data_IF_423434349012
#
_entry.id   IF_423434349012
#
_cell.length_a   1.000
_cell.length_b   1.000
_cell.length_c   1.000
_cell.angle_alpha   90.00
_cell.angle_beta   90.00
_cell.angle_gamma   90.00
#
_symmetry.space_group_name_H-M   'P 1'
#
loop_
_entity.id
_entity.type
_entity.pdbx_description
1 polymer ?
#
# COMPACT_ATOMS: atom_id res chain seq x y z
N UNK A 1 -3.34 10.75 -16.93
CA UNK A 1 -4.58 11.05 -15.72
C UNK A 1 -5.21 9.78 -15.12
N UNK A 2 -5.35 9.39 -13.95
CA UNK A 2 -6.02 8.14 -13.44
C UNK A 2 -7.29 8.84 -13.20
N UNK A 3 -8.62 8.05 -13.79
CA UNK A 3 -9.87 8.62 -13.51
C UNK A 3 -10.77 8.18 -12.03
N UNK A 4 -10.08 6.99 -11.67
CA UNK A 4 -10.16 6.55 -9.77
C UNK A 4 -9.23 6.31 -9.19
N UNK A 5 -9.26 6.32 -8.06
CA UNK A 5 -8.71 6.00 -6.51
C UNK A 5 -9.34 4.75 -6.69
N UNK A 6 -9.03 3.83 -6.34
CA UNK A 6 -9.43 2.25 -6.06
C UNK A 6 -9.23 2.38 -4.70
N UNK A 7 -10.08 1.87 -3.43
CA UNK A 7 -10.20 1.66 -2.69
C UNK A 7 -10.56 -0.07 -1.96
N UNK A 8 -9.54 -0.86 -1.48
CA UNK A 8 -10.47 -1.63 -0.73
C UNK A 8 -10.20 -1.71 0.54
N UNK A 9 -11.08 -2.35 1.12
CA UNK A 9 -11.61 -2.38 2.82
C UNK A 9 -12.32 -3.48 2.94
N UNK A 10 -11.99 -4.14 4.19
CA UNK A 10 -12.25 -5.23 4.91
C UNK A 10 -13.61 -5.02 5.75
N UNK A 11 -15.00 -5.76 5.56
CA UNK A 11 -15.93 -5.58 6.03
C UNK A 11 -16.34 -6.89 6.79
N UNK A 12 -17.06 -6.16 7.61
CA UNK A 12 -17.77 -7.49 8.53
C UNK A 12 -19.16 -7.65 8.07
N UNK A 13 -19.08 -9.22 7.55
CA UNK A 13 -19.97 -10.05 7.29
C UNK A 13 -20.58 -10.28 9.07
N UNK A 14 -21.82 -9.96 8.72
CA UNK A 14 -22.86 -10.51 10.13
C UNK A 14 -23.10 -11.42 10.20
N UNK A 15 -21.73 -12.15 11.15
CA UNK A 15 -22.30 -13.37 11.48
C UNK A 15 -21.26 -14.63 10.84
N UNK A 16 -19.77 -14.60 10.34
CA UNK A 16 -19.16 -15.49 9.88
C UNK A 16 -18.02 -15.06 9.31
N UNK A 17 -17.65 -14.41 8.48
CA UNK A 17 -16.44 -14.06 7.31
C UNK A 17 -16.08 -12.84 6.66
N UNK A 18 -14.93 -12.28 6.93
CA UNK A 18 -14.35 -11.25 6.12
C UNK A 18 -14.39 -11.23 4.96
N UNK A 19 -15.36 -10.17 4.36
CA UNK A 19 -15.18 -9.77 3.09
C UNK A 19 -14.06 -8.34 3.17
N UNK A 20 -13.87 -8.74 1.50
CA UNK A 20 -13.43 -6.95 1.08
C UNK A 20 -14.14 -6.50 0.24
N UNK A 21 -14.32 -5.31 -0.27
CA UNK A 21 -14.96 -4.71 -1.19
C UNK A 21 -14.51 -3.57 -1.66
N UNK A 22 -14.09 -3.32 -3.22
CA UNK A 22 -13.49 -2.42 -3.62
C UNK A 22 -14.25 -1.50 -4.01
N UNK A 23 -14.12 -0.54 -3.75
CA UNK A 23 -14.36 1.39 -4.36
C UNK A 23 -13.83 1.91 -5.00
N UNK A 24 -14.76 2.15 -5.92
CA UNK A 24 -13.81 3.14 -7.49
C UNK A 24 -14.58 4.59 -6.57
N UNK A 25 -13.46 5.84 -6.34
CA UNK A 25 -13.51 6.73 -6.01
C UNK A 25 -13.50 7.83 -6.78
N UNK A 26 -14.14 8.31 -7.69
CA UNK A 26 -13.67 9.54 -8.66
C UNK A 26 -13.10 10.59 -8.42
N UNK A 27 -11.40 10.38 -9.27
CA UNK A 27 -10.41 11.24 -8.69
C UNK A 27 -10.77 12.94 -9.03
N UNK A 28 -11.53 13.32 -9.62
CA UNK A 28 -11.98 14.77 -9.85
C UNK A 28 -12.83 15.20 -8.92
N UNK A 29 -14.22 14.01 -7.56
CA UNK A 29 -13.68 14.77 -6.63
C UNK A 29 -13.43 15.04 -5.85
N UNK A 30 -11.78 15.08 -5.89
CA UNK A 30 -11.09 15.24 -4.70
C UNK A 30 -10.34 16.68 -4.91
N UNK A 31 -10.79 17.20 -6.12
CA UNK A 31 -9.92 18.41 -7.41
C UNK A 31 -10.99 19.62 -7.72
N UNK A 32 -12.64 19.38 -6.89
CA UNK A 32 -13.61 20.27 -6.81
C UNK A 32 -13.59 21.31 -6.64
N UNK A 33 -12.59 21.81 -5.70
CA UNK A 33 -12.79 23.17 -4.20
C UNK A 33 -11.38 23.84 -5.47
N UNK A 34 -11.84 25.54 -4.98
CA UNK A 34 -10.92 26.08 -4.95
C UNK A 34 -9.44 26.03 -4.08
N UNK A 35 -8.43 25.66 -4.92
CA UNK A 35 -7.19 25.53 -3.73
C UNK A 35 -6.49 26.57 -2.98
N UNK A 36 -6.29 25.81 -1.59
CA UNK A 36 -5.86 26.85 -0.43
C UNK A 36 -4.56 26.70 -0.07
N UNK A 37 -3.82 27.88 -0.06
CA UNK A 37 -2.29 27.78 0.30
C UNK A 37 -2.76 28.66 2.04
N UNK A 38 -2.52 27.64 2.66
CA UNK A 38 -2.41 27.96 3.86
C UNK A 38 -1.65 27.16 5.41
N UNK A 39 -0.77 27.92 6.01
CA UNK A 39 0.30 27.36 6.53
C UNK A 39 0.05 26.76 8.41
N UNK A 40 -0.99 25.70 8.04
CA UNK A 40 -1.54 25.40 9.53
C UNK A 40 -1.84 24.30 9.79
N UNK A 41 -1.35 23.91 10.69
CA UNK A 41 -1.03 22.34 11.18
C UNK A 41 -2.20 21.64 11.38
N UNK A 42 -3.38 22.20 11.67
CA UNK A 42 -4.73 21.40 11.60
C UNK A 42 -5.59 21.89 10.82
N UNK A 43 -6.20 20.71 10.47
CA UNK A 43 -7.34 21.00 9.21
C UNK A 43 -8.56 21.70 10.12
N UNK A 44 -8.77 23.15 9.66
CA UNK A 44 -9.95 23.51 10.11
C UNK A 44 -11.03 23.14 9.56
N UNK A 45 -11.96 23.00 10.52
CA UNK A 45 -13.60 22.44 10.02
C UNK A 45 -13.83 22.37 8.83
N UNK A 46 -14.01 24.03 8.01
CA UNK A 46 -13.92 24.54 6.64
C UNK A 46 -13.40 24.02 6.06
N UNK A 47 -12.42 23.02 6.18
CA UNK A 47 -11.04 22.13 5.08
C UNK A 47 -11.61 20.92 4.87
N UNK A 48 -12.34 20.30 5.72
CA UNK A 48 -13.11 18.76 6.08
C UNK A 48 -14.34 18.74 5.58
N UNK A 49 -15.01 18.17 4.46
CA UNK A 49 -16.51 17.67 4.00
C UNK A 49 -16.53 16.54 4.47
N UNK A 50 -17.98 16.49 5.26
CA UNK A 50 -18.34 15.48 5.26
C UNK A 50 -19.03 14.76 3.85
N UNK A 51 -18.68 13.70 3.51
CA UNK A 51 -19.11 13.04 2.28
C UNK A 51 -20.92 12.87 2.42
N UNK A 52 -21.35 13.92 1.56
CA UNK A 52 -23.13 13.76 1.55
C UNK A 52 -23.67 12.08 1.61
N UNK A 53 -22.93 11.76 0.71
CA UNK A 53 -23.28 9.77 1.23
C UNK A 53 -21.76 9.37 1.23
N UNK A 54 -22.17 8.54 1.44
CA UNK A 54 -20.82 7.40 2.27
C UNK A 54 -19.69 7.13 0.55
N UNK A 55 -19.26 6.18 1.36
CA UNK A 55 -18.16 5.80 -0.21
C UNK A 55 -19.49 5.20 -1.32
N UNK A 56 -19.14 5.26 -2.50
CA UNK A 56 -19.95 4.93 -3.92
C UNK A 56 -20.32 3.09 -3.68
N UNK A 57 -21.29 2.96 -4.38
CA UNK A 57 -21.32 1.44 -4.53
C UNK A 57 -20.02 0.44 -5.07
N UNK A 58 -19.95 -0.36 -4.39
CA UNK A 58 -18.25 -1.69 -4.80
C UNK A 58 -18.72 -1.71 -5.26
N UNK A 59 -18.49 -1.82 -6.62
CA UNK A 59 -17.40 -2.10 -7.95
C UNK A 59 -17.61 -3.74 -7.73
N UNK A 60 -16.75 -4.68 -6.92
CA UNK A 60 -16.83 -5.78 -6.66
C UNK A 60 -16.73 -6.29 -4.77
N UNK A 61 -17.10 -7.21 -4.37
CA UNK A 61 -16.85 -8.38 -3.31
C UNK A 61 -16.06 -9.31 -3.25
N UNK A 62 -14.69 -9.31 -2.86
CA UNK A 62 -14.02 -10.49 -2.85
C UNK A 62 -14.10 -11.13 -1.20
N UNK A 63 -14.72 -12.17 -1.40
CA UNK A 63 -14.66 -13.39 -0.05
C UNK A 63 -13.36 -14.32 -0.19
N UNK A 64 -12.74 -14.19 0.70
CA UNK A 64 -11.65 -15.15 1.05
C UNK A 64 -12.17 -16.88 1.15
N UNK A 65 -11.22 -17.70 0.18
CA UNK A 65 -11.62 -19.43 0.13
C UNK A 65 -11.77 -19.78 1.80
N UNK A 66 -10.72 -19.28 2.28
CA UNK A 66 -11.09 -19.61 3.62
C UNK A 66 -12.04 -18.80 4.71
N UNK A 67 -12.79 -19.63 5.62
CA UNK A 67 -13.38 -19.31 6.63
C UNK A 67 -12.53 -18.89 7.85
N UNK A 68 -11.75 -18.87 8.31
CA UNK A 68 -10.65 -18.44 9.28
C UNK A 68 -10.91 -17.41 9.95
N UNK A 69 -10.91 -16.65 10.41
CA UNK A 69 -11.26 -15.91 11.49
C UNK A 69 -10.12 -15.28 11.74
N UNK A 70 -9.88 -13.89 10.88
CA UNK A 70 -8.40 -12.95 10.77
C UNK A 70 -8.59 -12.25 10.13
N UNK A 71 -7.50 -10.94 10.41
CA UNK A 71 -7.24 -9.79 9.18
C UNK A 71 -6.51 -10.07 8.24
N UNK A 72 -6.57 -10.27 7.14
CA UNK A 72 -5.19 -10.19 6.09
C UNK A 72 -5.44 -11.38 5.87
N UNK A 73 -6.38 -11.70 5.11
CA UNK A 73 -7.19 -13.03 4.58
C UNK A 73 -6.66 -13.13 2.93
N UNK A 74 -6.44 -11.99 2.19
CA UNK A 74 -6.63 -11.11 0.99
C UNK A 74 -5.73 -10.26 1.10
N UNK A 75 -4.85 -10.98 0.06
CA UNK A 75 -4.13 -9.52 -0.12
C UNK A 75 -3.92 -8.98 -1.65
N UNK A 76 -4.17 -7.97 -2.07
CA UNK A 76 -4.53 -7.00 -3.25
C UNK A 76 -3.55 -6.17 -3.96
N UNK A 77 -2.63 -6.74 -5.17
CA UNK A 77 -1.91 -6.34 -5.65
C UNK A 77 -2.16 -5.60 -6.87
N UNK A 78 -1.55 -4.45 -7.34
CA UNK A 78 -1.83 -3.65 -8.20
C UNK A 78 -0.96 -4.04 -9.61
N UNK A 79 -1.85 -4.19 -10.58
CA UNK A 79 -0.57 -4.60 -12.30
C UNK A 79 -0.16 -2.92 -12.46
N UNK A 80 0.33 -3.25 -13.50
CA UNK A 80 0.92 -1.66 -14.17
C UNK A 80 -0.26 -1.59 -15.58
N UNK A 81 -0.16 -0.45 -16.00
CA UNK A 81 -1.34 0.14 -17.54
C UNK A 81 -2.65 -0.19 -17.32
N UNK A 82 -3.01 -1.34 -16.76
CA UNK A 82 -4.73 -1.06 -16.44
C UNK A 82 -5.05 -1.36 -14.99
N UNK A 83 -6.56 -0.88 -15.10
CA UNK A 83 -7.50 -0.94 -14.01
C UNK A 83 -7.45 -2.04 -13.14
N UNK A 84 -6.35 -3.18 -13.41
CA UNK A 84 -6.46 -4.07 -12.98
C UNK A 84 -5.65 -4.52 -11.60
N UNK A 85 -6.50 -5.63 -10.56
CA UNK A 85 -5.90 -5.86 -9.23
C UNK A 85 -6.16 -7.37 -9.13
N UNK A 86 -4.81 -7.91 -8.50
CA UNK A 86 -4.56 -8.86 -8.38
C UNK A 86 -5.01 -9.42 -7.18
N UNK A 87 -5.94 -10.28 -6.65
CA UNK A 87 -6.42 -10.44 -4.99
C UNK A 87 -5.53 -11.86 -5.30
N UNK A 88 -4.80 -12.03 -3.80
CA UNK A 88 -4.18 -13.58 -3.30
C UNK A 88 -4.87 -13.75 -2.15
N UNK A 89 -5.69 -14.56 -2.13
CA UNK A 89 -5.70 -15.31 -0.65
C UNK A 89 -4.61 -15.77 0.21
N UNK A 90 -5.04 -15.91 1.89
CA UNK A 90 -4.32 -16.70 2.65
C UNK A 90 -3.74 -18.34 2.03
N UNK A 91 -4.27 -18.56 0.96
CA UNK A 91 -4.32 -20.36 0.37
C UNK A 91 -2.98 -19.71 -1.16
N UNK A 92 -2.72 -18.62 -0.90
CA UNK A 92 -2.16 -18.05 -2.77
C UNK A 92 -3.32 -18.33 -3.49
N UNK A 93 -4.22 -18.16 -3.38
CA UNK A 93 -5.25 -18.38 -4.59
C UNK A 93 -5.72 -17.03 -5.55
N UNK A 94 -5.18 -16.87 -6.51
CA UNK A 94 -5.21 -15.88 -7.28
C UNK A 94 -6.44 -15.86 -8.29
N UNK A 95 -7.03 -14.26 -7.78
CA UNK A 95 -8.15 -13.67 -9.08
C UNK A 95 -7.35 -12.04 -9.27
N UNK A 96 -7.63 -12.24 -10.65
CA UNK A 96 -7.35 -10.99 -11.12
C UNK A 96 -8.69 -10.23 -11.78
N UNK A 97 -9.07 -8.95 -11.46
CA UNK A 97 -10.24 -8.28 -11.35
C UNK A 97 -9.51 -7.20 -12.29
N UNK A 98 -10.58 -6.69 -13.51
CA UNK A 98 -9.94 -5.67 -14.08
C UNK A 98 -11.72 -4.65 -13.83
N UNK A 99 -10.91 -3.27 -13.30
CA UNK A 99 -11.97 -2.59 -13.49
C UNK A 99 -12.54 -1.94 -14.74
N UNK A 100 -12.00 -1.76 -15.84
CA UNK A 100 -12.59 -1.56 -17.06
C UNK A 100 -13.53 -2.36 -17.40
N UNK A 101 -13.26 -3.99 -18.00
CA UNK A 101 -13.96 -4.52 -18.63
C UNK A 101 -15.35 -5.18 -17.44
N UNK A 102 -14.93 -4.99 -15.96
CA UNK A 102 -15.87 -5.62 -15.42
C UNK A 102 -15.55 -7.18 -15.03
N UNK A 103 -14.27 -7.52 -15.33
CA UNK A 103 -14.10 -9.23 -15.89
C UNK A 103 -13.14 -9.56 -14.74
N UNK A 104 -13.37 -10.89 -14.14
CA UNK A 104 -12.98 -11.86 -13.40
C UNK A 104 -11.90 -12.54 -13.92
N UNK A 105 -10.67 -12.80 -13.85
CA UNK A 105 -9.48 -14.00 -14.17
C UNK A 105 -9.19 -15.10 -12.89
N UNK A 106 -9.52 -16.24 -13.01
CA UNK A 106 -8.66 -16.81 -12.26
C UNK A 106 -7.19 -16.93 -12.71
N UNK A 107 -6.02 -16.96 -11.85
CA UNK A 107 -4.71 -16.57 -12.02
C UNK A 107 -4.10 -18.19 -11.38
N UNK A 108 -2.72 -18.63 -12.34
CA UNK A 108 -2.29 -19.32 -11.39
C UNK A 108 -1.43 -19.04 -9.98
N UNK A 109 -1.63 -20.10 -9.12
CA UNK A 109 -1.37 -20.06 -7.34
C UNK A 109 0.47 -19.18 -7.99
N UNK A 110 0.96 -18.54 -6.81
CA UNK A 110 2.25 -18.74 -6.72
C UNK A 110 3.17 -20.11 -6.06
N UNK A 111 4.05 -20.24 -5.90
CA UNK A 111 4.80 -21.11 -5.21
C UNK A 111 4.40 -21.43 -3.64
N UNK A 112 4.26 -20.12 -2.81
CA UNK A 112 3.23 -20.06 -1.99
C UNK A 112 2.24 -18.70 -1.41
N UNK A 113 1.43 -19.79 -0.35
CA UNK A 113 0.84 -18.43 -0.29
C UNK A 113 1.72 -16.99 0.43
N UNK A 114 1.56 -15.68 0.16
CA UNK A 114 2.33 -14.53 0.52
C UNK A 114 1.56 -13.79 1.45
N UNK A 115 2.51 -13.37 2.80
CA UNK A 115 2.34 -12.70 3.61
C UNK A 115 2.87 -11.34 3.43
N UNK A 116 1.95 -10.51 3.49
CA UNK A 116 1.77 -8.90 3.11
C UNK A 116 2.73 -8.86 1.97
N UNK A 117 2.34 -8.93 0.34
CA UNK A 117 3.36 -9.02 -0.04
C UNK A 117 3.47 -7.22 -0.50
N UNK A 118 4.62 -7.36 -1.32
CA UNK A 118 5.12 -5.84 -1.52
C UNK A 118 5.36 -6.25 -3.43
N UNK A 119 4.67 -5.44 -4.00
CA UNK A 119 4.41 -5.62 -5.27
C UNK A 119 5.44 -4.56 -6.58
N UNK A 120 5.76 -5.00 -7.59
CA UNK A 120 6.44 -4.25 -8.37
C UNK A 120 5.97 -4.64 -9.78
N UNK A 121 6.21 -3.67 -10.46
CA UNK A 121 6.06 -3.51 -11.89
C UNK A 121 6.59 -2.52 -12.43
N UNK A 122 7.27 -3.12 -13.51
CA UNK A 122 8.15 -2.36 -14.65
C UNK A 122 7.61 -2.25 -15.41
N UNK A 123 8.24 -0.86 -16.55
CA UNK A 123 7.39 -0.57 -17.74
C UNK A 123 7.87 -1.44 -18.89
N UNK A 124 9.39 -2.08 -18.99
CA UNK A 124 10.23 -2.90 -19.87
C UNK A 124 9.70 -4.48 -20.03
N UNK A 125 8.92 -4.94 -18.32
CA UNK A 125 9.05 -6.33 -18.66
C UNK A 125 7.88 -7.07 -18.40
N UNK A 126 6.78 -6.13 -18.55
CA UNK A 126 5.20 -7.10 -18.55
C UNK A 126 5.62 -8.24 -17.22
N UNK A 127 5.88 -8.01 -16.36
CA UNK A 127 6.07 -8.46 -14.88
C UNK A 127 5.81 -8.32 -13.82
N UNK A 128 4.48 -8.57 -13.23
CA UNK A 128 4.45 -8.73 -11.46
C UNK A 128 5.12 -9.26 -10.94
N UNK A 129 6.29 -7.60 -10.38
CA UNK A 129 6.89 -9.13 -9.04
C UNK A 129 6.38 -8.95 -7.91
N UNK A 130 6.76 -10.46 -6.92
CA UNK A 130 5.93 -10.03 -5.70
C UNK A 130 6.88 -10.63 -4.74
N UNK A 131 7.07 -9.64 -3.50
CA UNK A 131 8.59 -9.60 -2.31
C UNK A 131 7.33 -10.06 -1.32
N UNK A 132 7.81 -11.08 -0.66
CA UNK A 132 6.89 -10.71 1.28
C UNK A 132 7.48 -9.61 1.73
N UNK A 133 6.71 -8.99 2.89
CA UNK A 133 7.65 -8.18 3.94
C UNK A 133 8.28 -8.15 4.65
N UNK A 134 8.36 -9.19 4.67
CA UNK A 134 8.96 -10.10 5.83
C UNK A 134 9.86 -10.80 4.77
N UNK A 135 11.13 -10.78 4.15
CA UNK A 135 11.84 -12.17 3.31
C UNK A 135 12.29 -13.17 3.97
N UNK A 136 11.79 -14.28 3.51
CA UNK A 136 12.88 -15.94 4.40
C UNK A 136 13.39 -16.33 3.19
N UNK A 137 14.46 -17.12 3.09
CA UNK A 137 15.23 -17.70 2.09
C UNK A 137 15.00 -19.02 2.20
N UNK A 138 13.72 -19.26 2.28
CA UNK A 138 13.58 -20.87 2.56
C UNK A 138 12.62 -21.37 0.77
N UNK A 139 12.78 -22.45 0.69
CA UNK A 139 11.98 -23.04 -0.29
C UNK A 139 10.38 -23.45 0.06
N UNK A 140 9.34 -22.93 -0.78
CA UNK A 140 9.93 -21.84 -1.57
C UNK A 140 10.07 -20.34 -0.98
N UNK A 141 10.50 -19.55 -2.27
CA UNK A 141 10.96 -18.51 -2.24
C UNK A 141 10.31 -17.50 -1.79
N UNK A 142 11.03 -16.03 -0.79
CA UNK A 142 9.54 -14.82 -0.39
C UNK A 142 9.63 -14.25 -1.37
N UNK A 143 10.19 -14.35 -2.45
CA UNK A 143 10.29 -13.24 -3.97
C UNK A 143 10.35 -14.25 -5.31
N UNK A 144 9.15 -13.61 -6.02
CA UNK A 144 8.50 -14.44 -7.99
C UNK A 144 8.27 -13.27 -8.40
N UNK A 145 8.47 -14.03 -9.59
CA UNK A 145 7.68 -13.20 -10.63
C UNK A 145 6.41 -13.39 -11.04
N UNK A 146 5.22 -13.03 -11.45
CA UNK A 146 4.21 -13.27 -12.20
C UNK A 146 4.45 -12.99 -13.37
N UNK A 147 4.59 -13.96 -14.60
CA UNK A 147 4.99 -13.34 -15.87
C UNK A 147 3.61 -14.25 -16.89
N UNK A 148 3.72 -13.48 -18.04
CA UNK A 148 2.33 -13.93 -19.44
C UNK A 148 3.69 -14.79 -20.36
N UNK A 149 3.67 -15.94 -20.22
CA UNK A 149 4.71 -16.49 -21.01
C UNK A 149 4.00 -18.10 -21.92
N UNK A 150 5.63 -18.75 -22.47
CA UNK A 150 5.05 -19.91 -22.67
C UNK A 150 5.37 -20.91 -21.34
N UNK A 151 4.21 -21.78 -20.91
CA UNK A 151 4.34 -22.45 -19.94
C UNK A 151 5.45 -23.47 -19.75
N UNK A 152 6.11 -23.60 -18.35
CA UNK A 152 7.21 -24.50 -18.30
C UNK A 152 6.29 -25.53 -17.96
N UNK A 153 6.84 -26.61 -18.80
CA UNK A 153 6.69 -28.17 -18.27
C UNK A 153 5.43 -28.55 -19.23
N UNK A 154 5.39 -27.81 -20.69
CA UNK A 154 4.24 -28.71 -21.69
C UNK A 154 5.63 -29.77 -22.09
N UNK A 155 5.85 -30.72 -21.79
CA UNK A 155 7.33 -31.09 -22.26
C UNK A 155 6.38 -32.67 -23.08
N UNK A 156 5.00 -32.82 -23.73
CA UNK A 156 4.54 -33.66 -24.02
C UNK A 156 3.05 -33.78 -24.96
N UNK A 157 2.99 -32.16 -25.70
CA UNK A 157 2.14 -31.78 -26.74
C UNK A 157 2.72 -30.78 -27.45
N UNK A 158 2.10 -30.84 -28.46
CA UNK A 158 2.18 -30.34 -29.67
C UNK A 158 1.52 -29.08 -30.01
N UNK A 159 1.39 -28.30 -28.59
CA UNK A 159 0.65 -26.91 -28.39
C UNK A 159 1.72 -26.61 -27.35
N UNK A 160 2.70 -25.30 -27.75
CA UNK A 160 3.40 -24.65 -26.78
C UNK A 160 2.42 -23.75 -26.40
N UNK A 161 1.28 -23.85 -24.76
CA UNK A 161 0.10 -22.78 -24.62
C UNK A 161 0.97 -21.60 -23.91
N UNK A 162 0.22 -20.65 -24.14
CA UNK A 162 0.47 -19.38 -23.57
C UNK A 162 -0.03 -19.23 -22.14
N UNK A 163 0.32 -18.53 -21.41
CA UNK A 163 -0.33 -18.31 -19.96
C UNK A 163 0.64 -17.64 -19.04
N UNK A 164 -0.07 -17.54 -17.97
CA UNK A 164 0.47 -16.88 -16.76
C UNK A 164 1.03 -17.89 -15.91
N UNK A 165 2.10 -17.52 -15.37
CA UNK A 165 2.47 -18.59 -14.64
C UNK A 165 3.40 -17.74 -13.28
N UNK A 166 3.95 -18.33 -12.29
CA UNK A 166 4.67 -17.77 -11.60
C UNK A 166 6.03 -18.36 -11.83
N UNK A 167 7.12 -17.12 -11.38
CA UNK A 167 8.94 -17.93 -11.50
C UNK A 167 8.99 -17.36 -10.07
N UNK A 168 10.02 -18.29 -9.60
CA UNK A 168 10.63 -18.32 -8.28
C UNK A 168 11.97 -16.99 -8.67
N UNK A 169 12.35 -16.28 -7.77
CA UNK A 169 13.10 -15.22 -7.77
C UNK A 169 14.51 -15.46 -6.75
N UNK A 170 15.66 -15.06 -6.77
CA UNK A 170 16.58 -15.17 -6.05
C UNK A 170 16.17 -14.49 -4.52
N UNK A 171 16.01 -15.15 -3.62
CA UNK A 171 15.85 -14.49 -2.00
C UNK A 171 17.16 -13.36 -2.09
N UNK A 172 16.39 -12.04 -1.15
CA UNK A 172 17.62 -10.77 -1.16
C UNK A 172 18.72 -11.19 -0.26
N UNK A 173 19.82 -10.80 0.00
CA UNK A 173 20.93 -10.81 0.76
C UNK A 173 20.29 -10.74 1.94
N UNK A 174 19.55 -10.42 2.67
CA UNK A 174 19.17 -9.56 4.06
C UNK A 174 17.84 -10.86 4.13
N UNK A 175 17.07 -11.70 3.26
CA UNK A 175 16.80 -12.72 3.97
C UNK A 175 16.96 -13.31 5.50
N UNK A 176 15.70 -13.89 5.97
CA UNK A 176 15.75 -14.57 7.00
C UNK A 176 16.07 -16.20 6.99
N UNK A 177 17.07 -16.80 7.36
CA UNK A 177 17.36 -18.06 7.57
C UNK A 177 16.48 -19.28 7.93
N UNK A 178 15.78 -20.07 7.48
CA UNK A 178 14.91 -20.92 7.68
C UNK A 178 13.92 -20.63 8.08
N UNK A 179 12.46 -21.47 7.86
CA UNK A 179 10.84 -21.28 7.92
C UNK A 179 10.86 -21.73 9.68
N UNK A 180 11.38 -21.75 10.51
CA UNK A 180 11.50 -21.91 11.50
C UNK A 180 10.45 -21.84 12.78
N UNK A 181 9.78 -22.79 13.19
CA UNK A 181 8.48 -22.73 13.52
C UNK A 181 8.25 -21.35 14.63
N UNK A 182 8.88 -20.52 14.77
CA UNK A 182 9.00 -19.13 15.87
C UNK A 182 8.44 -18.29 15.27
N UNK A 183 7.50 -18.54 14.01
CA UNK A 183 7.04 -17.21 13.70
C UNK A 183 6.11 -15.80 15.26
N UNK A 184 6.11 -16.98 15.71
CA UNK A 184 5.64 -16.62 17.31
C UNK A 184 6.88 -15.53 18.18
N UNK A 185 7.86 -15.98 17.81
CA UNK A 185 8.82 -15.01 18.84
C UNK A 185 9.57 -14.13 18.02
N UNK A 186 9.63 -14.22 16.65
CA UNK A 186 9.92 -13.19 15.59
C UNK A 186 9.23 -11.52 15.56
N UNK A 187 8.20 -12.32 15.52
CA UNK A 187 7.13 -10.93 15.80
C UNK A 187 7.63 -9.66 16.65
N UNK A 188 8.06 -9.91 17.22
CA UNK A 188 8.87 -8.49 17.75
C UNK A 188 10.10 -8.20 17.48
N UNK A 189 10.84 -8.81 16.57
CA UNK A 189 12.14 -7.88 16.05
C UNK A 189 11.48 -7.70 14.65
N UNK A 190 10.89 -6.12 14.36
CA UNK A 190 11.10 -5.50 12.90
C UNK A 190 11.87 -5.49 12.22
N UNK A 191 13.25 -6.36 12.77
CA UNK A 191 14.52 -6.69 12.08
C UNK A 191 14.60 -7.11 10.38
N UNK A 192 15.29 -6.62 9.19
CA UNK A 192 15.51 -6.92 8.01
C UNK A 192 13.75 -6.50 7.52
N UNK A 193 12.55 -6.31 8.16
CA UNK A 193 11.14 -6.26 7.39
C UNK A 193 11.50 -5.02 6.51
N UNK A 194 10.97 -5.48 5.28
CA UNK A 194 10.63 -4.28 4.03
C UNK A 194 10.46 -3.01 4.61
N UNK A 195 10.44 -1.74 4.80
CA UNK A 195 9.95 -0.66 5.24
C UNK A 195 9.61 0.57 4.21
N UNK A 196 10.34 0.12 2.93
CA UNK A 196 9.85 1.44 1.47
C UNK A 196 10.34 0.65 0.76
N UNK A 197 9.97 0.99 -0.50
CA UNK A 197 9.96 0.60 -2.28
C UNK A 197 9.46 1.20 -3.04
N UNK A 198 10.80 1.33 -4.38
CA UNK A 198 10.69 2.14 -5.77
C UNK A 198 10.85 1.73 -6.44
N UNK A 199 10.44 1.81 -7.89
CA UNK A 199 11.52 1.54 -8.90
C UNK A 199 12.22 2.54 -9.27
N UNK A 200 13.48 1.99 -10.26
CA UNK A 200 14.13 3.29 -10.66
C UNK A 200 14.77 2.67 -11.89
N UNK A 201 14.98 3.81 -12.71
CA UNK A 201 15.60 2.85 -13.84
C UNK A 201 14.34 2.15 -14.85
N UNK A 202 13.57 1.98 -14.34
CA UNK A 202 12.25 0.95 -15.04
C UNK A 202 13.21 -0.33 -14.75
N UNK A 203 13.88 -0.56 -14.07
CA UNK A 203 14.47 -2.15 -14.26
C UNK A 203 15.25 -2.26 -13.10
N UNK A 204 15.34 -1.52 -11.83
CA UNK A 204 15.46 -1.68 -11.06
C UNK A 204 14.45 -1.95 -9.57
N UNK A 205 14.61 -2.81 -8.72
CA UNK A 205 13.37 -2.99 -8.01
C UNK A 205 14.59 -2.86 -6.01
N UNK A 206 14.39 -1.03 -5.36
CA UNK A 206 14.74 -0.89 -4.85
C UNK A 206 13.83 -1.27 -3.66
N UNK A 207 14.72 -1.68 -2.95
CA UNK A 207 13.81 -2.03 -1.20
C UNK A 207 14.45 -1.22 -0.21
N UNK A 208 14.21 -0.60 1.14
CA UNK A 208 14.74 -0.36 2.20
C UNK A 208 14.68 -1.24 3.00
N UNK A 209 15.16 -2.27 3.61
CA UNK A 209 15.61 -3.46 4.81
C UNK A 209 15.74 -3.03 6.38
N UNK A 210 14.41 -2.69 7.14
CA UNK A 210 14.82 -2.13 8.64
C UNK A 210 16.44 -2.89 9.40
N UNK A 211 17.04 -1.97 9.36
CA UNK A 211 18.50 -2.53 10.23
C UNK A 211 19.48 -2.87 9.10
N UNK A 212 19.28 -3.16 8.15
CA UNK A 212 20.37 -3.86 6.79
C UNK A 212 20.92 -2.25 5.68
N UNK A 213 19.51 -1.93 5.70
CA UNK A 213 20.31 -0.60 5.02
C UNK A 213 18.90 -0.42 3.38
N UNK A 214 19.60 -0.26 2.40
CA UNK A 214 19.15 -0.57 0.80
C UNK A 214 19.90 -1.24 -0.26
N UNK A 215 18.78 -2.15 -0.85
CA UNK A 215 18.73 -2.79 -2.09
C UNK A 215 18.40 -2.62 -3.06
N UNK A 216 18.92 -3.63 -4.20
CA UNK A 216 18.28 -3.29 -5.44
C UNK A 216 18.23 -4.84 -6.31
N UNK A 217 17.25 -5.08 -7.06
CA UNK A 217 17.27 -6.06 -7.83
C UNK A 217 17.30 -5.87 -8.89
N UNK A 218 18.21 -6.21 -10.16
CA UNK A 218 17.93 -5.88 -11.41
C UNK A 218 17.07 -6.97 -12.13
N UNK A 219 16.18 -6.49 -12.58
CA UNK A 219 15.65 -7.47 -13.27
C UNK A 219 15.81 -7.66 -14.52
N UNK A 220 17.24 -7.47 -15.28
CA UNK A 220 17.34 -8.29 -16.34
C UNK A 220 18.52 -9.01 -16.11
N UNK A 221 19.75 -8.60 -14.94
CA UNK A 221 20.48 -9.58 -14.65
C UNK A 221 20.02 -10.85 -13.60
N UNK A 222 19.04 -10.27 -13.34
CA UNK A 222 17.85 -11.61 -12.23
C UNK A 222 18.66 -11.53 -10.52
N UNK A 223 19.87 -10.43 -10.29
CA UNK A 223 20.35 -10.48 -9.28
C UNK A 223 20.43 -9.08 -8.60
N UNK A 224 20.54 -9.36 -6.72
CA UNK A 224 20.46 -8.29 -6.04
C UNK A 224 21.77 -7.65 -5.80
N UNK A 225 21.65 -6.64 -5.22
CA UNK A 225 22.74 -5.45 -5.09
C UNK A 225 22.75 -4.64 -3.94
N UNK A 226 23.74 -4.67 -2.93
CA UNK A 226 23.32 -3.89 -2.05
C UNK A 226 23.89 -2.17 -2.53
N UNK A 227 22.97 -1.27 -1.88
CA UNK A 227 23.45 0.10 -2.55
C UNK A 227 23.66 0.94 -0.94
N UNK A 228 23.56 0.84 -0.16
CA UNK A 228 24.42 1.03 1.36
C UNK A 228 23.52 0.98 2.88
N UNK A 229 23.90 1.43 3.32
CA UNK A 229 23.04 1.08 5.00
C UNK A 229 22.27 2.02 4.86
N UNK A 230 21.84 2.87 3.95
CA UNK A 230 20.95 4.28 4.39
C UNK A 230 19.85 3.73 3.78
N UNK A 231 19.23 4.80 4.14
CA UNK A 231 17.56 4.05 4.32
C UNK A 231 16.57 5.39 3.10
N UNK A 232 16.04 4.48 2.31
CA UNK A 232 14.81 5.71 1.58
C UNK A 232 14.15 6.22 2.67
N UNK A 233 13.55 7.62 2.39
CA UNK A 233 13.09 8.99 3.33
C UNK A 233 11.37 8.12 2.97
N UNK A 234 11.19 7.33 2.37
CA UNK A 234 9.67 7.09 2.49
C UNK A 234 9.26 5.58 3.27
N UNK A 235 7.77 5.69 3.67
CA UNK A 235 7.34 4.38 4.25
C UNK A 235 6.03 3.95 3.22
N UNK A 236 6.21 2.71 2.79
CA UNK A 236 5.87 1.96 1.60
C UNK A 236 6.68 2.55 0.52
N UNK A 237 6.03 3.06 -0.32
CA UNK A 237 5.94 3.13 -1.96
C UNK A 237 6.32 4.31 -2.01
N UNK A 238 7.43 4.31 -2.87
CA UNK A 238 7.78 5.82 -3.20
C UNK A 238 7.66 5.68 -5.02
N UNK A 239 7.04 7.03 -5.36
CA UNK A 239 6.67 6.66 -7.11
C UNK A 239 7.25 7.77 -7.60
N UNK A 240 7.44 7.46 -8.98
CA UNK A 240 8.38 8.47 -9.70
C UNK A 240 7.05 9.07 -10.38
N UNK A 241 7.86 10.59 -10.56
CA UNK A 241 6.97 11.97 -10.91
C UNK A 241 7.78 12.42 -12.24
N UNK A 242 7.62 11.95 -13.72
CA UNK A 242 8.60 12.40 -14.53
C UNK A 242 8.28 13.59 -14.65
N UNK A 243 7.00 14.69 -14.45
CA UNK A 243 6.61 16.05 -14.49
C UNK A 243 8.12 16.61 -13.47
N UNK A 244 8.23 16.08 -12.54
CA UNK A 244 9.09 16.58 -11.58
C UNK A 244 10.78 16.15 -10.99
N UNK A 245 10.55 14.96 -12.24
CA UNK A 245 11.99 14.44 -12.25
C UNK A 245 12.27 14.07 -10.66
N UNK A 246 11.69 13.12 -9.83
CA UNK A 246 12.01 12.65 -8.24
C UNK A 246 11.06 11.17 -8.13
N UNK A 247 11.15 11.36 -6.75
CA UNK A 247 10.31 10.47 -6.64
C UNK A 247 9.54 10.75 -4.91
N UNK A 248 8.38 10.70 -4.73
CA UNK A 248 7.52 10.84 -4.22
C UNK A 248 7.22 10.02 -3.17
N UNK A 249 6.71 10.44 -2.06
CA UNK A 249 6.08 9.19 -1.41
C UNK A 249 6.01 9.78 0.63
N UNK A 250 5.19 9.30 0.99
CA UNK A 250 4.69 9.08 2.58
C UNK A 250 5.73 8.97 3.31
N UNK A 251 6.23 10.26 3.61
CA UNK A 251 7.38 10.05 4.84
C UNK A 251 7.54 8.74 5.90
N UNK A 252 8.93 8.46 5.99
CA UNK A 252 9.15 7.63 7.33
C UNK A 252 9.38 8.21 8.65
N UNK A 253 9.43 9.26 8.61
CA UNK A 253 10.05 10.47 9.38
C UNK A 253 9.62 11.59 9.56
N UNK A 254 9.33 12.83 10.68
CA UNK A 254 9.61 12.35 11.62
C UNK A 254 8.09 12.25 12.35
N UNK A 255 7.20 12.07 11.60
CA UNK A 255 5.88 11.31 11.94
C UNK A 255 5.74 10.45 10.59
N UNK A 256 5.29 9.27 11.04
CA UNK A 256 5.60 8.10 10.00
C UNK A 256 3.23 8.54 9.16
N UNK A 257 4.03 8.33 7.84
CA UNK A 257 2.69 8.57 7.12
C UNK A 257 1.59 10.00 7.00
N UNK A 258 2.40 10.80 7.80
CA UNK A 258 1.30 12.28 7.52
C UNK A 258 2.37 13.14 6.78
N UNK A 259 3.57 12.99 6.37
CA UNK A 259 4.00 14.40 5.48
C UNK A 259 4.21 13.35 4.23
N UNK A 260 4.25 13.97 3.19
CA UNK A 260 4.63 13.81 1.74
C UNK A 260 5.92 14.87 1.51
N UNK A 261 6.91 13.48 1.07
CA UNK A 261 8.51 13.89 0.97
C UNK A 261 8.75 13.62 -0.45
N UNK A 262 9.84 14.43 -0.70
CA UNK A 262 10.41 13.73 -2.14
C UNK A 262 11.90 13.88 -2.33
N UNK A 263 12.48 12.95 -2.95
CA UNK A 263 13.78 12.46 -3.43
C UNK A 263 14.02 12.46 -4.56
N UNK A 264 15.83 12.28 -4.68
CA UNK A 264 16.21 11.72 -6.16
C UNK A 264 16.55 10.98 -5.78
N UNK A 265 16.62 9.33 -6.32
CA UNK A 265 17.28 8.11 -5.92
C UNK A 265 17.80 8.45 -6.93
N UNK A 266 19.46 8.02 -7.00
CA UNK A 266 20.51 7.79 -7.68
C UNK A 266 21.59 6.64 -7.10
N UNK A 267 22.56 6.03 -8.36
CA UNK A 267 22.61 4.75 -7.97
C UNK A 267 23.78 4.48 -7.00
N UNK A 268 24.56 5.64 -6.52
CA UNK A 268 25.42 5.73 -5.54
C UNK A 268 25.11 6.45 -4.17
N UNK A 269 24.50 7.41 -4.50
CA UNK A 269 24.08 8.40 -3.03
C UNK A 269 23.29 8.29 -1.99
N UNK A 270 23.51 8.73 -1.23
CA UNK A 270 22.56 8.74 -0.25
C UNK A 270 21.71 9.14 -0.84
N UNK A 271 20.22 8.73 -0.41
CA UNK A 271 18.93 9.98 -0.93
C UNK A 271 18.98 11.10 -0.02
N UNK A 272 19.39 12.66 -0.35
CA UNK A 272 19.30 13.66 0.66
C UNK A 272 17.56 13.77 0.61
N UNK A 273 16.57 13.86 1.40
CA UNK A 273 15.38 13.96 1.59
C UNK A 273 15.46 15.76 1.30
N UNK A 274 14.75 15.77 -0.77
CA UNK A 274 14.86 17.34 -0.49
C UNK A 274 14.41 18.00 -0.34
N UNK A 275 12.80 17.83 0.12
CA UNK A 275 11.57 18.43 0.72
C UNK A 275 10.87 17.65 1.69
N UNK A 276 10.51 18.31 2.76
CA UNK A 276 8.98 18.36 3.16
C UNK A 276 8.16 19.32 2.84
N UNK A 277 7.05 18.43 2.48
CA UNK A 277 5.95 19.36 1.95
C UNK A 277 4.81 19.63 2.81
N UNK A 278 4.90 20.96 3.24
CA UNK A 278 4.15 21.09 4.51
C UNK A 278 2.86 21.44 3.93
N UNK A 279 1.70 21.32 4.98
CA UNK A 279 0.09 21.44 4.74
C UNK A 279 -0.62 20.39 4.40
N UNK A 280 0.22 19.18 5.09
CA UNK A 280 -0.37 17.46 5.30
C UNK A 280 -0.14 17.03 6.60
N UNK A 281 0.38 18.14 7.51
CA UNK A 281 0.34 17.38 9.31
C UNK A 281 -1.01 17.87 9.50
N UNK A 282 -2.06 18.10 9.11
CA UNK A 282 -3.43 18.53 8.81
C UNK A 282 -4.34 17.29 8.92
N UNK A 283 -4.58 16.70 10.35
CA UNK A 283 -5.55 15.73 10.81
C UNK A 283 -6.56 16.52 11.29
N UNK A 284 -7.92 15.79 11.08
CA UNK A 284 -9.19 16.79 11.33
C UNK A 284 -8.93 16.91 12.79
N UNK A 285 -9.13 17.47 13.35
CA UNK A 285 -9.36 17.73 15.27
C UNK A 285 -10.95 17.12 15.96
N UNK A 286 -10.43 16.15 16.62
CA UNK A 286 -11.49 15.09 17.32
C UNK A 286 -12.34 16.44 18.38
N UNK A 287 -13.51 16.59 18.14
CA UNK A 287 -14.20 17.16 18.95
C UNK A 287 -13.80 16.49 20.91
N UNK A 288 -13.46 17.09 21.41
CA UNK A 288 -13.19 16.89 22.89
C UNK A 288 -14.76 15.93 23.60
N UNK A 289 -14.45 14.20 24.02
CA UNK A 289 -13.16 14.14 24.63
C UNK A 289 -12.90 13.58 23.68
N UNK A 290 -12.70 13.11 22.59
CA UNK A 290 -11.95 12.11 21.36
C UNK A 290 -10.79 12.73 21.12
N UNK A 291 -9.89 11.68 20.81
CA UNK A 291 -8.70 11.98 19.98
C UNK A 291 -8.37 10.92 18.73
N UNK A 292 -8.07 11.31 17.72
CA UNK A 292 -7.85 11.26 16.45
C UNK A 292 -6.34 10.14 16.44
N UNK A 293 -6.52 9.29 15.86
CA UNK A 293 -5.07 8.21 15.57
C UNK A 293 -5.25 8.33 14.09
N UNK A 294 -3.75 7.69 13.57
CA UNK A 294 -3.63 7.25 12.10
C UNK A 294 -3.54 6.01 12.65
N UNK A 295 -4.33 5.12 11.53
CA UNK A 295 -4.09 3.79 11.36
C UNK A 295 -3.16 3.19 10.40
N UNK A 296 -3.44 4.12 9.16
CA UNK A 296 -3.17 3.63 7.78
C UNK A 296 -2.95 4.85 7.37
N UNK A 297 -1.92 4.96 6.17
CA UNK A 297 -1.80 5.93 4.99
C UNK A 297 -1.16 5.29 3.54
N UNK A 298 -1.96 6.14 3.06
CA UNK A 298 -1.38 6.25 1.61
C UNK A 298 -1.12 7.02 0.58
N UNK A 299 -0.53 7.28 -0.46
CA UNK A 299 -0.21 7.97 -1.54
C UNK A 299 -0.35 7.34 -2.48
N UNK A 300 -1.12 7.80 -3.31
CA UNK A 300 -0.88 7.21 -5.11
C UNK A 300 -1.20 8.43 -5.86
N UNK A 301 -0.18 8.25 -6.94
CA UNK A 301 0.34 9.66 -8.14
C UNK A 301 -1.19 9.11 -9.15
N UNK A 302 -1.85 10.20 -9.17
CA UNK A 302 -3.05 9.97 -9.96
C UNK A 302 -2.07 10.74 -11.79
N UNK A 303 -1.13 10.97 -11.81
CA UNK A 303 -0.92 11.46 -12.81
C UNK A 303 -0.49 13.35 -12.65
N UNK A 304 0.19 14.17 -13.94
CA UNK A 304 0.56 15.27 -13.71
C UNK A 304 0.47 15.77 -12.56
N UNK A 305 1.36 15.04 -11.73
CA UNK A 305 1.85 15.52 -10.17
C UNK A 305 0.31 15.75 -9.29
N UNK A 306 -0.29 15.41 -9.56
CA UNK A 306 -1.34 14.98 -8.79
C UNK A 306 -1.65 13.63 -7.73
N UNK A 307 -1.73 13.48 -6.46
CA UNK A 307 -1.50 13.05 -5.66
C UNK A 307 -2.97 12.75 -5.15
N UNK A 308 -3.64 11.30 -4.74
CA UNK A 308 -4.51 10.88 -3.54
C UNK A 308 -3.89 11.03 -2.43
N UNK A 309 -4.07 11.36 -1.75
CA UNK A 309 -3.78 10.99 0.12
C UNK A 309 -4.74 10.50 1.24
N UNK A 310 -4.90 9.15 1.17
CA UNK A 310 -6.35 8.46 1.60
C UNK A 310 -5.29 8.39 3.31
N UNK A 311 -6.09 8.85 4.44
CA UNK A 311 -5.27 8.63 6.12
C UNK A 311 -6.73 7.82 6.52
N UNK A 312 -6.98 6.48 7.03
CA UNK A 312 -8.10 5.57 8.18
C UNK A 312 -7.04 6.03 9.08
N UNK A 313 -8.12 6.85 10.10
CA UNK A 313 -8.54 7.28 10.99
C UNK A 313 -9.26 6.61 12.09
N UNK A 314 -9.01 6.67 12.80
CA UNK A 314 -9.59 6.17 14.36
C UNK A 314 -10.22 6.65 15.43
N UNK A 315 -10.67 7.27 16.02
CA UNK A 315 -11.30 8.03 17.15
C UNK A 315 -11.77 6.93 18.43
N UNK A 316 -11.11 7.71 19.15
CA UNK A 316 -11.44 7.02 20.63
C UNK A 316 -11.81 7.85 21.96
N UNK A 317 -12.84 7.72 22.59
CA UNK A 317 -12.99 8.55 23.66
C UNK A 317 -11.88 8.56 24.71
N UNK A 318 -11.38 9.72 24.98
CA UNK A 318 -10.17 9.92 26.21
C UNK A 318 -10.27 9.13 27.09
N UNK A 319 -10.45 8.06 27.81
CA UNK A 319 -10.48 7.47 28.79
C UNK A 319 -9.67 8.26 29.91
N UNK A 320 -10.52 8.26 30.56
CA UNK A 320 -9.08 8.90 32.34
C UNK A 320 -8.96 7.62 33.11
N UNK A 321 -7.54 6.92 32.76
CA UNK A 321 -6.70 6.26 33.76
C UNK A 321 -7.29 4.95 33.45
N UNK A 322 -6.11 4.42 32.49
CA UNK A 322 -5.51 3.22 33.11
C UNK A 322 -4.40 2.55 31.49
N UNK A 323 -2.70 2.65 32.03
CA UNK A 323 -1.52 1.69 31.75
C UNK A 323 -2.03 1.98 29.94
N UNK A 324 -0.81 2.41 29.26
CA UNK A 324 -0.63 2.31 28.01
C UNK A 324 -0.33 1.23 28.00
N UNK A 325 -1.21 0.48 26.70
CA UNK A 325 -0.55 -0.49 25.56
C UNK A 325 -0.14 -0.05 24.24
N UNK A 326 0.49 -0.24 23.67
CA UNK A 326 0.95 0.52 22.87
C UNK A 326 0.06 -0.18 20.86
N UNK A 327 -0.15 0.72 20.57
CA UNK A 327 -1.36 0.72 19.51
C UNK A 327 -1.76 -0.33 18.63
N UNK A 328 -0.23 -1.23 18.35
CA UNK A 328 -0.58 -1.78 17.88
C UNK A 328 -0.97 -3.54 18.38
N UNK A 329 -1.39 -3.67 19.72
CA UNK A 329 -1.64 -5.05 20.29
C UNK A 329 -3.03 -4.73 21.10
N UNK A 330 -3.79 -4.88 20.01
CA UNK A 330 -5.54 -5.24 20.93
C UNK A 330 -5.50 -6.23 20.92
N UNK A 331 -5.80 -6.86 22.11
CA UNK A 331 -6.38 -8.31 22.34
C UNK A 331 -7.92 -8.49 21.52
N UNK A 332 -7.71 -9.74 21.06
CA UNK A 332 -9.48 -9.71 20.72
C UNK A 332 -10.38 -9.98 21.71
N UNK A 333 -10.99 -8.80 22.01
CA UNK A 333 -12.27 -9.14 22.50
C UNK A 333 -12.93 -7.83 23.23
N UNK A 334 -12.09 -6.79 23.34
CA UNK A 334 -12.94 -5.60 23.60
C UNK A 334 -13.02 -4.47 22.59
N UNK A 335 -14.54 -5.03 22.36
CA UNK A 335 -15.13 -3.69 21.67
C UNK A 335 -15.37 -2.28 21.94
N UNK A 336 -14.07 -1.88 21.64
CA UNK A 336 -14.42 -0.21 21.97
C UNK A 336 -15.10 0.45 20.75
N UNK A 337 -16.11 0.96 20.62
CA UNK A 337 -17.22 1.54 19.87
C UNK A 337 -16.48 3.03 19.26
N UNK A 338 -14.76 2.34 18.47
CA UNK A 338 -14.24 4.01 18.26
C UNK A 338 -15.31 3.68 16.58
N UNK A 339 -15.17 5.29 16.74
CA UNK A 339 -15.64 5.18 15.74
C UNK A 339 -14.29 5.54 14.16
N UNK A 340 -14.56 4.88 13.19
CA UNK A 340 -13.37 5.62 12.46
C UNK A 340 -14.05 5.67 10.88
N UNK A 341 -12.83 6.58 10.63
CA UNK A 341 -13.16 7.36 9.10
C UNK A 341 -11.91 7.23 8.07
N UNK A 342 -12.10 7.51 6.88
CA UNK A 342 -11.76 7.26 5.80
C UNK A 342 -11.02 8.94 5.56
N UNK A 343 -10.05 9.63 5.23
CA UNK A 343 -10.02 10.93 5.33
C UNK A 343 -9.31 11.08 3.86
N UNK A 344 -9.96 11.38 2.09
CA UNK A 344 -9.12 11.51 1.46
C UNK A 344 -8.86 12.68 0.97
N UNK A 345 -7.94 13.51 0.49
CA UNK A 345 -7.09 14.81 0.17
C UNK A 345 -6.55 14.03 -1.27
N UNK A 346 -7.13 15.67 -2.13
CA UNK A 346 -6.64 15.74 -3.59
C UNK A 346 -4.58 16.60 -3.17
N UNK A 347 -3.89 16.61 -3.56
CA UNK A 347 -2.49 17.53 -3.44
C UNK A 347 -1.82 16.67 -5.21
N UNK A 348 -2.12 18.94 -5.34
CA UNK A 348 -0.89 18.73 -6.33
C UNK A 348 0.18 19.18 -5.83
N UNK A 349 1.25 18.51 -6.52
CA UNK A 349 2.82 19.24 -6.48
C UNK A 349 2.54 20.06 -7.72
N UNK A 350 3.30 21.29 -7.30
CA UNK A 350 3.53 22.48 -8.09
C UNK A 350 5.02 23.14 -8.00
N UNK A 351 5.32 23.44 -9.16
CA UNK A 351 6.89 24.04 -9.53
C UNK A 351 7.65 23.11 -10.16
N UNK A 352 8.69 23.73 -11.12
CA UNK A 352 9.30 22.72 -12.09
C UNK A 352 10.43 21.92 -11.19
N UNK A 353 10.50 22.19 -9.97
CA UNK A 353 11.20 21.08 -9.36
C UNK A 353 10.28 20.43 -8.04
N UNK A 354 8.91 20.66 -8.62
CA UNK A 354 8.01 19.92 -6.85
C UNK A 354 8.24 20.72 -5.51
N UNK A 355 8.67 21.84 -5.55
CA UNK A 355 9.23 22.45 -4.47
C UNK A 355 7.71 22.48 -3.47
N UNK A 356 6.65 22.23 -4.09
CA UNK A 356 5.21 22.89 -3.06
C UNK A 356 3.97 22.01 -3.29
N UNK A 357 3.32 22.13 -2.29
CA UNK A 357 1.94 21.42 -2.69
C UNK A 357 0.88 22.28 -2.83
N UNK A 358 -0.13 22.02 -2.98
CA UNK A 358 -1.50 22.88 -2.95
C UNK A 358 -1.99 21.68 -2.55
N UNK A 359 -2.57 21.41 -1.46
CA UNK A 359 -3.82 20.94 -0.38
C UNK A 359 -5.10 21.71 -0.98
N UNK A 360 -5.76 20.32 -1.45
CA UNK A 360 -7.53 20.79 -2.00
C UNK A 360 -8.20 20.12 -0.54
N UNK A 361 -9.51 20.46 -0.65
CA UNK A 361 -10.34 19.78 0.64
C UNK A 361 -10.45 18.77 0.76
N UNK A 362 -10.18 18.51 2.01
CA UNK A 362 -10.23 16.59 2.74
C UNK A 362 -11.66 16.54 2.77
N UNK A 363 -12.00 14.89 1.92
CA UNK A 363 -13.26 14.38 1.94
C UNK A 363 -13.13 13.17 3.44
N UNK A 364 -14.13 13.27 3.89
CA UNK A 364 -14.60 12.57 4.95
C UNK A 364 -15.58 11.17 4.63
N UNK A 365 -15.49 10.19 4.66
CA UNK A 365 -16.26 8.83 4.49
C UNK A 365 -15.90 8.24 5.93
N UNK A 366 -17.11 8.54 6.80
CA UNK A 366 -17.34 7.61 7.76
C UNK A 366 -17.66 6.03 7.27
N UNK A 367 -17.44 5.19 8.05
CA UNK A 367 -17.54 3.78 7.96
C UNK A 367 -18.87 3.50 9.07
N UNK A 368 -19.84 2.42 8.31
CA UNK A 368 -21.13 2.65 8.97
C UNK A 368 -21.08 1.12 8.99
N UNK A 369 -21.64 0.67 9.96
CA UNK A 369 -22.45 -0.69 9.97
C UNK A 369 -21.52 -2.16 9.66
N UNK A 370 -20.41 -2.25 9.75
CA UNK A 370 -19.54 -3.42 9.10
C UNK A 370 -18.26 -3.30 8.13
N UNK A 371 -18.37 -1.71 7.73
CA UNK A 371 -17.13 -1.56 7.10
C UNK A 371 -16.06 -1.23 8.03
N UNK A 372 -14.46 -1.62 7.27
CA UNK A 372 -13.48 -1.00 8.22
C UNK A 372 -13.31 -1.71 9.77
N UNK A 373 -13.70 -3.02 9.68
CA UNK A 373 -13.44 -3.86 10.80
C UNK A 373 -11.95 -4.46 11.30
N UNK A 374 -10.99 -5.27 10.52
CA UNK A 374 -9.91 -5.57 11.39
C UNK A 374 -8.92 -4.81 10.64
N UNK A 375 -9.26 -3.00 10.52
CA UNK A 375 -8.10 -2.60 9.96
C UNK A 375 -7.38 -2.85 8.75
N UNK A 376 -7.85 -3.60 8.02
CA UNK A 376 -7.26 -4.26 6.59
C UNK A 376 -7.62 -2.99 5.65
N UNK A 377 -6.75 -2.37 4.86
CA UNK A 377 -7.14 -2.01 3.88
C UNK A 377 -6.26 -1.84 2.69
N UNK A 378 -6.12 -1.18 1.45
CA UNK A 378 -5.29 -1.34 0.12
C UNK A 378 -5.91 -0.04 -0.69
N UNK A 379 -4.88 1.09 -1.05
CA UNK A 379 -5.13 2.19 -1.97
C UNK A 379 -4.13 2.22 -3.05
N UNK A 380 -4.67 2.34 -4.50
CA UNK A 380 -3.70 2.30 -5.66
C UNK A 380 -4.07 2.81 -6.58
#
# INVERSE_FOLDING_TARGET
MRRFVNLVVDNAGGGGATAYKLYRVAASALFSSPPRRQAANVLDPDDVEDAAGGLPPPAITFHPSSLSVGPGNVDFLRLSGDDSLLALDVDGRGLLYNAASAAVRYMPDPCKPKMEPISFTTAGDSCLYVIERVPFSGNPGCFEALTYGLLPDDDDSLSSRMGWYWRSLPPPPFAKVGYDGDIHRHRHRREYDITASAVVNETELWVTAHGAGTFSFDTQAGDWRARGEWRMPFMGRGEYVEEHGGWFGLSSTPVKGLHLCSCRLCSYDVPVVRRWLDGLDRLPAAAPPKRSFLMEAYAVHLGSGRFCIARFMEEEEEEKDNISLHPFFRVAGEKSKNDRFLLLTGVDVVGSDGAAVVVHKSIRYKFQNGDFVCGYSRLF
#
